data_IF_215242518571
#
_entry.id   IF_215242518571
#
_cell.length_a   1.000
_cell.length_b   1.000
_cell.length_c   1.000
_cell.angle_alpha   90.00
_cell.angle_beta   90.00
_cell.angle_gamma   90.00
#
_symmetry.space_group_name_H-M   'P 1'
#
loop_
_entity.id
_entity.type
_entity.pdbx_description
1 polymer ?
#
# COMPACT_ATOMS: atom_id res chain seq x y z
N UNK A 1 30.08 24.57 -25.96
CA UNK A 1 30.95 23.53 -25.89
C UNK A 1 30.83 22.09 -26.22
N UNK A 2 31.56 21.36 -26.53
CA UNK A 2 31.26 20.03 -26.91
C UNK A 2 31.08 19.19 -25.41
N UNK A 3 29.74 18.47 -25.80
CA UNK A 3 29.37 17.89 -24.87
C UNK A 3 30.17 16.67 -25.25
N UNK A 4 31.37 16.42 -23.96
CA UNK A 4 31.68 14.52 -23.79
C UNK A 4 30.89 13.93 -23.46
N UNK A 5 31.42 12.74 -24.29
CA UNK A 5 30.47 11.20 -23.59
C UNK A 5 30.80 11.29 -22.15
N UNK A 6 32.01 11.64 -21.36
CA UNK A 6 32.27 11.84 -19.71
C UNK A 6 30.80 12.68 -19.35
N UNK A 7 31.18 13.64 -19.82
CA UNK A 7 29.95 15.21 -19.02
C UNK A 7 28.40 14.11 -18.93
N UNK A 8 27.95 13.54 -19.78
CA UNK A 8 26.83 12.46 -20.40
C UNK A 8 26.58 11.82 -19.11
N UNK A 9 27.95 10.29 -18.78
CA UNK A 9 28.17 9.99 -17.78
C UNK A 9 27.72 10.28 -16.82
N UNK A 10 28.75 11.85 -16.03
CA UNK A 10 28.61 11.93 -14.52
C UNK A 10 27.78 12.19 -14.86
N UNK A 11 26.28 13.00 -15.33
CA UNK A 11 25.20 13.48 -14.90
C UNK A 11 24.15 12.78 -14.83
N UNK A 12 24.60 11.50 -15.98
CA UNK A 12 23.50 10.46 -15.65
C UNK A 12 23.90 9.44 -14.26
N UNK A 13 24.92 9.44 -13.58
CA UNK A 13 25.75 9.12 -12.30
C UNK A 13 24.82 9.59 -11.35
N UNK A 14 24.89 10.86 -11.09
CA UNK A 14 24.21 12.07 -10.25
C UNK A 14 22.85 11.94 -10.55
N UNK A 15 21.89 12.04 -11.49
CA UNK A 15 20.98 12.20 -11.72
C UNK A 15 19.70 10.87 -11.72
N UNK A 16 20.65 10.09 -12.42
CA UNK A 16 19.96 8.84 -12.60
C UNK A 16 19.21 8.53 -14.21
N UNK A 17 19.08 9.89 -14.82
CA UNK A 17 18.32 9.88 -16.30
C UNK A 17 18.71 9.14 -17.39
N UNK A 18 17.54 9.32 -18.08
CA UNK A 18 18.02 8.40 -19.40
C UNK A 18 19.73 9.03 -19.97
N UNK A 19 20.31 7.84 -20.74
CA UNK A 19 21.50 8.89 -21.77
C UNK A 19 21.07 9.56 -22.62
N UNK A 20 19.82 9.70 -23.39
CA UNK A 20 19.73 10.65 -24.09
C UNK A 20 19.68 12.04 -23.58
N UNK A 21 18.55 12.30 -22.34
CA UNK A 21 18.11 13.03 -21.86
C UNK A 21 19.10 13.47 -21.03
N UNK A 22 20.19 12.95 -20.48
CA UNK A 22 21.36 13.78 -20.13
C UNK A 22 22.12 14.68 -21.05
N UNK A 23 22.50 13.92 -22.37
CA UNK A 23 22.62 14.67 -23.35
C UNK A 23 22.25 15.60 -23.62
N UNK A 24 21.02 15.83 -24.08
CA UNK A 24 20.11 17.08 -24.08
C UNK A 24 19.82 17.77 -23.39
N UNK A 25 20.05 17.57 -22.33
CA UNK A 25 20.46 18.44 -21.10
C UNK A 25 21.44 19.42 -20.80
N UNK A 26 23.12 18.23 -21.31
CA UNK A 26 23.86 19.00 -21.08
C UNK A 26 23.88 20.00 -22.53
N UNK A 27 23.65 19.39 -23.74
CA UNK A 27 23.39 20.74 -24.78
C UNK A 27 22.64 21.47 -24.42
N UNK A 28 21.29 21.56 -23.96
CA UNK A 28 20.16 22.76 -23.51
C UNK A 28 21.38 23.92 -22.58
N UNK A 29 22.17 23.39 -21.87
CA UNK A 29 22.49 24.74 -21.06
C UNK A 29 23.93 24.30 -21.28
N UNK A 30 24.60 24.44 -22.69
CA UNK A 30 25.74 24.54 -23.14
C UNK A 30 27.08 23.72 -22.49
N UNK A 31 26.48 22.82 -21.12
CA UNK A 31 27.40 21.81 -20.53
C UNK A 31 28.04 22.27 -19.31
N UNK A 32 26.72 23.26 -18.77
CA UNK A 32 26.93 23.76 -17.74
C UNK A 32 25.88 22.58 -16.72
N UNK A 33 26.71 21.87 -15.56
CA UNK A 33 26.05 20.91 -15.07
C UNK A 33 25.13 20.84 -14.17
N UNK A 34 24.69 22.15 -13.11
CA UNK A 34 24.01 22.49 -12.31
C UNK A 34 22.78 22.80 -12.83
N UNK A 35 22.79 23.12 -14.17
CA UNK A 35 21.78 23.88 -15.40
C UNK A 35 21.34 22.96 -15.72
N UNK A 36 22.10 22.18 -16.02
CA UNK A 36 21.46 20.60 -16.71
C UNK A 36 20.83 19.82 -16.02
N UNK A 37 21.04 19.42 -14.39
CA UNK A 37 20.42 18.48 -13.28
C UNK A 37 18.92 19.91 -13.18
N UNK A 38 18.66 20.58 -13.37
CA UNK A 38 17.60 21.93 -13.02
C UNK A 38 16.77 21.50 -14.36
N UNK A 39 17.48 21.61 -15.31
CA UNK A 39 16.50 21.08 -16.99
C UNK A 39 15.62 19.84 -16.56
N UNK A 40 16.89 18.80 -16.12
CA UNK A 40 15.97 17.13 -16.04
C UNK A 40 15.23 17.32 -14.78
N UNK A 41 15.00 17.78 -13.68
CA UNK A 41 13.94 17.89 -12.82
C UNK A 41 12.58 18.68 -13.21
N UNK A 42 12.93 19.85 -13.65
CA UNK A 42 11.94 20.31 -14.24
C UNK A 42 11.38 19.36 -15.73
N UNK A 43 12.22 18.46 -16.35
CA UNK A 43 11.51 18.14 -17.20
C UNK A 43 10.87 16.28 -16.58
N UNK A 44 11.37 16.29 -15.37
CA UNK A 44 10.61 14.87 -14.74
C UNK A 44 9.43 15.14 -14.28
N UNK A 45 9.30 16.69 -13.49
CA UNK A 45 7.80 17.20 -13.15
C UNK A 45 7.16 17.38 -14.62
N UNK A 46 7.43 17.43 -15.50
CA UNK A 46 5.99 17.48 -17.16
C UNK A 46 6.36 16.49 -17.21
N UNK A 47 7.18 15.11 -17.27
CA UNK A 47 7.23 13.53 -17.25
C UNK A 47 5.71 13.12 -16.88
N UNK A 48 6.22 13.40 -15.10
CA UNK A 48 5.17 12.79 -14.41
C UNK A 48 3.42 13.26 -14.61
N UNK A 49 3.45 15.04 -14.84
CA UNK A 49 2.21 15.10 -15.21
C UNK A 49 1.87 14.89 -16.35
N UNK A 50 2.33 14.49 -17.52
CA UNK A 50 1.70 13.71 -18.60
C UNK A 50 1.76 12.24 -18.65
N UNK A 51 2.11 11.66 -17.66
CA UNK A 51 1.31 9.95 -16.94
C UNK A 51 0.60 10.20 -16.06
N UNK A 52 -0.21 11.54 -15.31
CA UNK A 52 -1.14 11.42 -14.18
C UNK A 52 -1.98 11.14 -14.52
N UNK A 53 -2.88 10.73 -15.40
CA UNK A 53 -4.19 10.39 -15.96
C UNK A 53 -3.81 8.48 -16.57
N UNK A 54 -2.64 7.86 -16.10
CA UNK A 54 -2.68 6.37 -16.35
C UNK A 54 -3.48 5.83 -15.07
N UNK A 55 -3.58 4.41 -15.25
CA UNK A 55 -4.00 3.97 -14.39
C UNK A 55 -2.45 3.02 -13.67
N UNK A 56 -2.64 3.41 -12.65
CA UNK A 56 -1.68 2.89 -11.68
C UNK A 56 -2.04 1.33 -10.99
N UNK A 57 -2.48 0.50 -11.24
CA UNK A 57 -2.86 -0.65 -10.19
C UNK A 57 -2.15 -2.00 -9.80
N UNK A 58 -1.01 -1.43 -10.49
CA UNK A 58 0.16 -2.59 -10.18
C UNK A 58 1.29 -1.99 -8.77
N UNK A 59 2.32 -2.50 -8.27
CA UNK A 59 3.59 -1.90 -7.41
C UNK A 59 3.67 -2.71 -6.24
N UNK A 60 4.42 -2.20 -5.05
CA UNK A 60 4.33 -2.97 -3.48
C UNK A 60 3.48 -2.07 -2.39
N UNK A 61 3.31 -3.03 -1.50
CA UNK A 61 3.13 -2.66 -0.72
C UNK A 61 4.42 -2.94 0.89
N UNK A 62 4.22 -2.52 1.31
CA UNK A 62 5.65 -2.07 2.15
C UNK A 62 5.27 -2.06 3.58
N UNK A 63 5.83 -2.36 5.20
CA UNK A 63 5.83 -2.22 6.19
C UNK A 63 6.78 -2.01 6.97
N UNK A 64 7.83 -1.21 7.94
CA UNK A 64 8.65 -1.17 8.22
C UNK A 64 8.48 -0.71 10.08
N UNK A 65 9.52 -1.35 11.15
CA UNK A 65 9.07 -0.48 12.33
C UNK A 65 10.55 -0.37 12.89
N UNK A 66 10.30 0.58 13.92
CA UNK A 66 11.56 1.55 14.69
C UNK A 66 10.82 1.77 16.07
N UNK A 67 11.53 0.91 16.94
CA UNK A 67 11.21 1.16 18.21
C UNK A 67 9.90 1.03 18.46
N UNK A 68 8.98 2.04 18.82
CA UNK A 68 7.59 2.45 19.25
C UNK A 68 7.17 2.62 18.23
N UNK A 69 7.57 2.69 16.97
CA UNK A 69 6.84 3.60 15.72
C UNK A 69 7.24 2.43 14.90
N UNK A 70 5.83 2.44 13.86
CA UNK A 70 5.69 1.59 12.59
C UNK A 70 4.78 2.35 11.49
N UNK A 71 5.49 2.26 10.53
CA UNK A 71 4.68 2.71 9.22
C UNK A 71 4.39 1.44 8.22
N UNK A 72 3.26 1.74 7.28
CA UNK A 72 2.86 0.84 6.34
C UNK A 72 2.59 1.78 5.27
N UNK A 73 2.50 1.28 3.76
CA UNK A 73 2.51 2.08 2.60
C UNK A 73 2.16 1.42 1.43
N UNK A 74 1.45 1.98 0.51
CA UNK A 74 1.46 1.66 -0.56
C UNK A 74 1.38 2.41 -1.86
N UNK A 75 2.72 1.75 -2.80
CA UNK A 75 3.43 2.55 -3.65
C UNK A 75 2.80 2.16 -5.16
N UNK A 76 2.29 2.68 -5.85
CA UNK A 76 1.58 1.85 -7.30
C UNK A 76 2.23 2.20 -8.78
N UNK A 77 2.56 1.56 -9.25
CA UNK A 77 3.05 1.40 -10.79
C UNK A 77 1.87 0.80 -11.56
N UNK A 78 2.40 1.43 -13.41
CA UNK A 78 1.39 1.10 -14.10
C UNK A 78 1.29 -0.53 -14.24
N UNK A 79 2.82 -1.37 -13.86
CA UNK A 79 3.14 -2.69 -14.09
C UNK A 79 3.73 -3.33 -13.36
N UNK A 80 3.54 -4.85 -13.02
CA UNK A 80 4.08 -5.35 -12.04
C UNK A 80 5.51 -5.93 -12.18
N UNK A 81 6.15 -5.44 -13.67
CA UNK A 81 7.29 -5.42 -13.69
C UNK A 81 8.38 -4.40 -13.02
N UNK A 82 7.45 -3.15 -12.44
CA UNK A 82 8.14 -2.31 -12.02
C UNK A 82 8.25 -2.57 -10.54
N UNK A 83 7.24 -3.82 -9.80
CA UNK A 83 7.89 -4.09 -8.64
C UNK A 83 8.98 -4.77 -8.18
N UNK A 84 9.16 -5.18 -9.48
CA UNK A 84 10.58 -6.03 -9.37
C UNK A 84 12.12 -5.21 -9.12
N UNK A 85 11.95 -3.99 -9.68
CA UNK A 85 12.80 -3.27 -10.29
C UNK A 85 13.31 -2.67 -9.00
N UNK A 86 14.73 -2.65 -8.82
CA UNK A 86 15.84 -2.21 -7.44
C UNK A 86 15.81 -0.57 -7.27
N UNK A 87 15.30 0.11 -8.46
CA UNK A 87 14.93 1.50 -8.29
C UNK A 87 13.62 1.46 -7.74
N UNK A 88 12.78 1.07 -7.97
CA UNK A 88 11.43 1.47 -7.69
C UNK A 88 11.19 0.63 -5.98
N UNK A 89 11.71 -0.73 -5.48
CA UNK A 89 11.98 -1.10 -4.19
C UNK A 89 12.61 -0.06 -3.49
N UNK A 90 14.07 0.56 -3.96
CA UNK A 90 14.19 1.39 -2.90
C UNK A 90 14.05 2.86 -2.84
N UNK A 91 12.83 3.45 -4.08
CA UNK A 91 11.72 4.68 -3.69
C UNK A 91 10.80 4.03 -2.47
N UNK A 92 10.65 2.59 -2.85
CA UNK A 92 9.39 2.41 -1.67
C UNK A 92 10.09 2.87 -0.09
N UNK A 93 11.04 1.67 0.20
CA UNK A 93 11.82 2.39 1.54
C UNK A 93 12.59 3.38 1.68
N UNK A 94 12.75 4.67 1.36
CA UNK A 94 13.22 5.72 0.95
C UNK A 94 12.00 6.49 1.97
N UNK A 95 10.80 6.29 0.94
CA UNK A 95 9.74 6.81 1.48
C UNK A 95 8.81 6.31 2.64
N UNK A 96 9.20 4.75 3.00
CA UNK A 96 9.05 4.32 4.03
C UNK A 96 9.89 4.59 5.54
N UNK A 97 11.00 5.19 5.52
CA UNK A 97 11.99 5.48 6.32
C UNK A 97 11.73 6.92 6.28
N UNK A 98 11.12 8.07 5.14
CA UNK A 98 11.21 9.81 5.54
C UNK A 98 9.53 9.63 6.53
N UNK A 99 8.42 8.68 5.87
CA UNK A 99 7.10 9.06 6.71
C UNK A 99 7.29 8.05 8.19
N UNK A 100 8.05 7.41 8.39
CA UNK A 100 8.13 6.43 9.99
C UNK A 100 8.72 7.51 10.85
N UNK A 101 9.83 8.42 10.37
CA UNK A 101 10.83 9.57 10.77
C UNK A 101 9.47 10.98 11.11
N UNK A 102 8.96 11.70 9.63
CA UNK A 102 7.97 12.70 10.01
C UNK A 102 6.82 12.14 10.05
N UNK A 103 6.18 11.39 10.29
CA UNK A 103 4.61 11.18 10.45
C UNK A 103 3.80 12.18 9.95
N UNK A 104 3.58 12.47 8.54
CA UNK A 104 2.54 13.15 8.02
C UNK A 104 1.45 12.61 8.50
N UNK A 105 0.46 13.45 8.13
CA UNK A 105 -0.85 13.10 8.86
C UNK A 105 -1.79 12.39 7.06
N UNK A 106 -1.17 13.27 6.42
CA UNK A 106 -1.73 12.52 5.01
C UNK A 106 -0.74 12.50 3.63
N UNK A 107 -1.26 11.99 2.79
CA UNK A 107 -0.35 12.04 1.58
C UNK A 107 0.08 13.41 0.81
N UNK A 108 -0.85 14.46 0.74
CA UNK A 108 -0.61 15.97 0.55
C UNK A 108 0.39 16.52 1.42
N UNK A 109 0.65 16.47 2.52
CA UNK A 109 1.59 16.62 3.43
C UNK A 109 3.00 16.04 3.33
N UNK A 110 2.70 14.57 3.31
CA UNK A 110 4.04 13.86 3.14
C UNK A 110 4.73 14.42 1.57
N UNK A 111 3.76 14.30 0.91
CA UNK A 111 4.28 14.84 -0.59
C UNK A 111 5.15 16.30 -0.37
N UNK A 112 4.84 17.25 0.23
CA UNK A 112 5.53 18.58 0.54
C UNK A 112 6.55 18.56 1.67
N UNK A 113 6.64 17.52 2.24
CA UNK A 113 7.61 17.45 2.86
C UNK A 113 9.00 17.48 2.38
N UNK A 114 10.30 17.76 2.51
CA UNK A 114 11.41 17.50 2.32
C UNK A 114 12.14 16.37 3.15
N UNK A 115 13.18 15.88 1.79
CA UNK A 115 14.01 14.39 2.60
C UNK A 115 15.21 14.88 2.53
N UNK A 116 15.80 14.30 2.86
CA UNK A 116 17.43 14.36 4.11
C UNK A 116 18.65 14.55 2.56
N UNK A 117 18.24 14.14 1.16
CA UNK A 117 18.45 14.42 0.21
C UNK A 117 18.90 16.14 -0.42
N UNK A 118 17.14 16.87 0.69
CA UNK A 118 17.05 18.09 -0.31
C UNK A 118 15.94 18.93 -1.33
N UNK A 119 15.32 17.34 -1.92
CA UNK A 119 14.60 17.25 -2.37
C UNK A 119 12.80 16.97 -1.81
N UNK A 120 11.98 17.44 -2.18
CA UNK A 120 10.58 17.42 -1.62
C UNK A 120 10.27 15.66 -1.84
N UNK A 121 9.22 14.87 -1.21
CA UNK A 121 8.70 13.92 -1.48
C UNK A 121 8.00 13.75 -3.15
N UNK A 122 7.79 14.87 -3.35
CA UNK A 122 7.02 14.76 -4.40
C UNK A 122 7.99 14.69 -5.90
N UNK A 123 9.16 15.74 -5.22
CA UNK A 123 10.21 15.91 -6.25
C UNK A 123 11.04 14.00 -6.49
N UNK A 124 11.45 13.63 -5.51
CA UNK A 124 11.80 12.51 -5.66
C UNK A 124 11.06 11.29 -6.13
N UNK A 125 9.41 10.85 -6.13
CA UNK A 125 9.06 10.32 -6.86
C UNK A 125 8.70 10.71 -8.42
N UNK A 126 8.98 11.78 -8.24
CA UNK A 126 8.86 12.46 -9.87
C UNK A 126 10.13 12.64 -10.66
N UNK A 127 11.19 12.45 -10.12
CA UNK A 127 12.83 11.52 -10.41
C UNK A 127 12.53 10.37 -11.06
N UNK A 128 12.18 9.50 -9.83
CA UNK A 128 12.23 8.06 -10.22
C UNK A 128 10.73 7.91 -11.70
N UNK A 129 9.94 8.35 -11.77
CA UNK A 129 9.27 8.59 -12.76
C UNK A 129 9.57 8.66 -14.20
N UNK A 130 10.46 9.98 -14.14
CA UNK A 130 11.57 10.31 -15.02
C UNK A 130 12.85 9.22 -15.91
N UNK A 131 13.06 8.30 -14.56
CA UNK A 131 14.06 7.39 -15.14
C UNK A 131 13.05 6.15 -15.25
N UNK A 132 12.28 5.68 -14.65
CA UNK A 132 11.13 4.45 -14.96
C UNK A 132 10.30 4.16 -16.21
N UNK A 133 9.78 5.72 -16.22
CA UNK A 133 9.03 5.84 -17.23
C UNK A 133 7.57 4.96 -17.03
N UNK A 134 7.36 4.84 -16.13
CA UNK A 134 5.60 4.90 -15.64
C UNK A 134 5.06 6.13 -14.97
N UNK A 135 3.97 6.05 -14.55
CA UNK A 135 3.31 6.41 -13.18
C UNK A 135 3.48 5.65 -11.97
N UNK A 136 3.70 6.78 -10.96
CA UNK A 136 4.39 6.71 -9.73
C UNK A 136 3.80 7.06 -8.70
N UNK A 137 2.80 6.23 -7.66
CA UNK A 137 1.95 7.17 -6.96
C UNK A 137 2.25 6.71 -5.30
N UNK A 138 2.74 7.44 -4.50
CA UNK A 138 2.70 7.25 -2.94
C UNK A 138 0.93 7.00 -2.77
N UNK A 139 0.04 6.28 -2.62
CA UNK A 139 -1.09 6.09 -2.84
C UNK A 139 -2.06 5.98 -1.18
N UNK A 140 -1.22 5.47 -0.26
CA UNK A 140 -1.84 5.68 0.84
C UNK A 140 -0.60 5.17 1.80
N UNK A 141 -0.70 5.54 3.00
CA UNK A 141 0.08 4.72 3.92
C UNK A 141 -0.31 5.02 5.57
N UNK A 142 0.00 4.52 6.47
CA UNK A 142 -1.04 4.64 8.09
C UNK A 142 0.62 4.50 9.00
N UNK A 143 0.75 5.23 9.95
CA UNK A 143 1.80 5.77 10.79
C UNK A 143 1.22 5.40 11.96
N UNK A 144 1.67 4.43 12.84
CA UNK A 144 1.03 3.97 14.07
C UNK A 144 2.09 3.90 15.20
N UNK A 145 2.05 4.31 16.63
CA UNK A 145 2.84 4.22 17.49
C UNK A 145 2.90 3.06 18.52
N UNK A 146 3.13 2.01 19.14
CA UNK A 146 2.75 1.23 20.18
C UNK A 146 3.39 1.86 21.49
N UNK A 147 2.89 1.37 23.02
CA UNK A 147 3.81 1.78 23.69
C UNK A 147 4.96 0.19 24.05
N UNK A 148 5.81 0.32 25.46
CA UNK A 148 6.59 -0.75 26.01
C UNK A 148 6.27 -1.93 26.21
N UNK A 149 5.09 -1.86 26.49
CA UNK A 149 3.84 -3.15 27.09
C UNK A 149 3.41 -3.92 25.62
N UNK A 150 3.30 -3.23 24.94
CA UNK A 150 2.77 -4.01 23.01
C UNK A 150 3.75 -4.30 22.30
N UNK A 151 3.15 -4.90 21.28
CA UNK A 151 3.71 -5.42 20.53
C UNK A 151 3.18 -5.41 19.06
N UNK A 152 4.09 -4.90 17.91
CA UNK A 152 3.97 -4.56 16.43
C UNK A 152 3.96 -6.40 15.67
N UNK A 153 2.65 -6.27 15.28
CA UNK A 153 2.52 -7.01 13.97
C UNK A 153 3.16 -6.62 12.90
N UNK A 154 4.03 -7.30 12.57
CA UNK A 154 4.52 -6.52 10.93
C UNK A 154 4.90 -7.87 10.04
N UNK A 155 4.12 -7.94 8.98
CA UNK A 155 3.85 -8.80 7.75
C UNK A 155 4.00 -8.41 6.51
N UNK A 156 4.87 -8.92 5.77
CA UNK A 156 4.82 -8.55 4.12
C UNK A 156 4.82 -10.27 3.58
N UNK A 157 3.96 -9.83 2.93
CA UNK A 157 3.54 -11.61 1.92
C UNK A 157 3.29 -11.53 0.30
N UNK A 158 3.79 -12.46 -0.24
CA UNK A 158 4.02 -12.49 -1.60
C UNK A 158 5.16 -11.32 -2.22
N UNK A 159 6.33 -10.97 -1.29
CA UNK A 159 6.76 -10.63 -2.25
C UNK A 159 6.76 -8.60 -2.08
N UNK A 160 5.65 -8.62 -1.14
CA UNK A 160 5.15 -7.14 -0.91
C UNK A 160 3.64 -6.39 -1.34
N UNK A 161 2.95 -7.84 -2.17
CA UNK A 161 1.09 -7.80 -2.92
C UNK A 161 0.95 -7.58 -1.51
N UNK A 162 1.14 -8.22 -0.46
CA UNK A 162 -0.17 -7.73 0.57
C UNK A 162 0.69 -7.65 1.73
N UNK A 163 0.70 -6.70 2.70
CA UNK A 163 1.36 -6.21 3.91
C UNK A 163 0.48 -5.62 5.06
N UNK A 164 0.42 -6.32 6.14
CA UNK A 164 0.29 -6.02 7.30
C UNK A 164 0.60 -5.36 8.47
N UNK A 165 -0.05 -4.89 9.12
CA UNK A 165 0.51 -3.84 10.28
C UNK A 165 -0.55 -3.92 11.41
N UNK A 166 0.09 -4.65 12.82
CA UNK A 166 -1.36 -4.94 13.60
C UNK A 166 -0.37 -4.65 14.55
N UNK A 167 -1.73 -4.00 16.00
CA UNK A 167 -0.83 -3.95 17.14
C UNK A 167 -1.66 -4.58 18.19
N UNK A 168 -0.84 -5.84 18.68
CA UNK A 168 -1.51 -6.21 20.07
C UNK A 168 -0.95 -5.83 21.54
N UNK A 169 -2.46 -4.80 22.07
CA UNK A 169 -2.02 -4.53 23.82
C UNK A 169 -1.49 -5.66 24.51
N UNK A 170 -0.53 -5.09 25.42
CA UNK A 170 -0.64 -6.06 26.85
C UNK A 170 0.28 -7.12 26.70
N UNK A 171 0.81 -7.38 25.76
CA UNK A 171 2.19 -8.56 25.35
C UNK A 171 3.38 -7.45 24.60
N UNK A 172 4.21 -8.22 24.52
CA UNK A 172 5.33 -7.99 23.90
C UNK A 172 5.77 -9.13 23.24
N UNK A 173 5.28 -9.74 22.94
CA UNK A 173 5.28 -11.17 22.07
C UNK A 173 4.95 -10.85 20.77
N UNK A 174 6.45 -10.05 19.56
CA UNK A 174 6.52 -9.98 18.77
C UNK A 174 5.67 -11.21 17.68
N UNK A 175 5.91 -12.59 17.99
CA UNK A 175 5.49 -13.60 17.57
C UNK A 175 4.16 -13.13 17.35
N UNK A 176 3.07 -13.50 18.43
CA UNK A 176 2.27 -14.01 18.10
C UNK A 176 1.54 -12.48 17.36
N UNK A 177 1.99 -11.18 17.67
CA UNK A 177 1.48 -10.21 16.92
C UNK A 177 1.82 -10.57 15.62
N UNK A 178 2.98 -10.94 15.18
CA UNK A 178 3.22 -11.74 13.12
C UNK A 178 1.89 -12.21 13.21
N UNK A 179 2.06 -13.54 14.05
CA UNK A 179 0.88 -14.80 13.75
C UNK A 179 -0.59 -13.71 13.37
N UNK A 180 -0.99 -12.96 14.13
CA UNK A 180 -2.35 -12.32 14.16
C UNK A 180 -2.31 -11.36 12.42
N UNK A 181 -1.19 -10.70 12.50
CA UNK A 181 -0.85 -10.13 10.68
C UNK A 181 -1.12 -11.22 9.80
N UNK A 182 -0.17 -12.35 10.02
CA UNK A 182 -0.27 -13.88 9.07
C UNK A 182 -1.69 -13.47 8.67
N UNK A 183 -2.23 -13.88 9.87
CA UNK A 183 -4.22 -14.58 9.96
C UNK A 183 -4.70 -13.39 9.38
N UNK A 184 -4.56 -11.94 9.60
CA UNK A 184 -5.21 -10.76 9.07
C UNK A 184 -5.04 -11.17 7.28
N UNK A 185 -3.87 -11.31 7.12
CA UNK A 185 -3.38 -11.10 5.41
C UNK A 185 -4.25 -12.32 4.73
N UNK A 186 -4.69 -13.60 5.35
CA UNK A 186 -5.14 -14.21 4.76
C UNK A 186 -6.69 -14.29 4.54
N UNK A 187 -7.38 -13.75 5.64
CA UNK A 187 -9.04 -13.74 5.77
C UNK A 187 -9.35 -11.94 5.40
N UNK A 188 -8.45 -11.57 5.46
CA UNK A 188 -8.95 -10.10 5.58
C UNK A 188 -9.93 -9.13 6.11
N UNK A 189 -10.12 -9.51 7.48
CA UNK A 189 -10.66 -8.85 7.88
C UNK A 189 -10.96 -7.53 7.84
N UNK A 190 -12.37 -6.50 8.16
CA UNK A 190 -12.18 -5.14 8.24
C UNK A 190 -12.55 -4.65 8.92
N UNK A 191 -12.40 -5.33 10.36
CA UNK A 191 -12.85 -4.78 11.73
C UNK A 191 -12.13 -5.69 12.90
N UNK A 192 -11.41 -5.20 13.88
CA UNK A 192 -11.26 -5.73 14.49
C UNK A 192 -12.03 -6.94 15.85
N UNK A 193 -13.59 -5.95 16.20
CA UNK A 193 -14.68 -6.32 16.76
C UNK A 193 -15.77 -5.78 16.47
N UNK A 194 -16.80 -6.36 16.67
CA UNK A 194 -18.54 -6.35 16.35
C UNK A 194 -18.54 -4.87 17.30
N UNK A 195 -17.57 -4.38 17.87
CA UNK A 195 -17.98 -2.95 18.16
C UNK A 195 -17.78 -1.86 17.41
N UNK A 196 -16.78 -2.05 16.76
CA UNK A 196 -16.75 -1.06 15.11
C UNK A 196 -17.33 -1.34 14.39
N UNK A 197 -18.26 -2.14 14.39
CA UNK A 197 -19.30 -2.31 13.06
C UNK A 197 -20.47 -1.21 13.44
N UNK A 198 -20.90 -0.36 12.54
CA UNK A 198 -21.77 0.57 12.73
C UNK A 198 -22.88 -0.25 12.96
N UNK A 199 -23.92 0.58 13.63
CA UNK A 199 -25.28 -0.20 14.02
C UNK A 199 -26.24 -0.09 12.10
N UNK A 200 -26.21 0.31 11.97
CA UNK A 200 -26.37 0.95 10.51
C UNK A 200 -26.01 0.02 9.22
N UNK A 201 -24.84 -0.35 9.51
CA UNK A 201 -24.36 -1.22 9.02
C UNK A 201 -24.96 -3.32 9.47
N UNK A 202 -25.14 -3.44 10.75
CA UNK A 202 -25.60 -4.84 11.29
C UNK A 202 -26.91 -4.36 10.85
N UNK A 203 -27.77 -3.54 10.86
CA UNK A 203 -29.23 -3.26 10.86
C UNK A 203 -29.55 -3.75 9.59
N UNK A 204 -28.67 -2.93 8.09
CA UNK A 204 -28.74 -3.20 7.05
C UNK A 204 -28.46 -4.95 6.94
N UNK A 205 -27.36 -5.07 7.36
CA UNK A 205 -27.15 -6.72 6.71
C UNK A 205 -28.13 -7.40 7.52
N UNK A 206 -28.60 -7.39 9.11
CA UNK A 206 -29.70 -7.70 9.17
C UNK A 206 -30.87 -8.07 8.29
N UNK A 207 -31.44 -7.02 7.61
CA UNK A 207 -32.24 -6.68 6.69
C UNK A 207 -32.64 -7.60 5.53
N UNK A 208 -30.84 -7.81 4.77
CA UNK A 208 -30.78 -8.13 4.09
C UNK A 208 -31.12 -10.30 4.19
N UNK A 209 -30.22 -10.69 5.49
CA UNK A 209 -30.51 -11.59 5.73
C UNK A 209 -32.07 -12.39 6.09
N UNK A 210 -32.70 -11.70 6.48
CA UNK A 210 -33.89 -11.68 7.05
C UNK A 210 -35.18 -11.69 5.65
N UNK A 211 -34.67 -11.08 4.32
CA UNK A 211 -35.29 -11.31 3.10
C UNK A 211 -34.90 -12.33 2.84
N UNK A 212 -33.62 -12.97 2.66
CA UNK A 212 -32.88 -14.17 2.05
C UNK A 212 -34.10 -15.33 2.98
N UNK A 213 -34.24 -14.89 4.30
CA UNK A 213 -34.71 -16.35 4.87
C UNK A 213 -35.90 -17.05 4.45
N UNK A 214 -36.67 -15.18 4.36
CA UNK A 214 -38.35 -15.00 4.35
C UNK A 214 -38.73 -15.84 2.44
N UNK A 215 -37.27 -15.25 1.72
CA UNK A 215 -37.85 -16.02 0.42
C UNK A 215 -37.54 -17.16 0.55
N UNK A 216 -36.40 -18.08 1.80
CA UNK A 216 -36.31 -19.69 1.47
C UNK A 216 -38.18 -20.35 1.65
N UNK A 217 -38.65 -19.61 2.18
CA UNK A 217 -40.06 -20.41 2.56
C UNK A 217 -40.12 -20.42 4.04
N UNK A 218 -39.06 -20.22 4.67
CA UNK A 218 -39.32 -20.38 6.22
C UNK A 218 -40.54 -19.74 7.10
N UNK A 219 -40.62 -20.76 8.17
CA UNK A 219 -41.73 -20.11 8.84
C UNK A 219 -40.75 -18.91 9.85
N UNK A 220 -41.68 -17.79 10.11
CA UNK A 220 -41.58 -16.70 11.26
C UNK A 220 -40.40 -16.66 12.02
N UNK A 221 -40.52 -17.80 12.97
CA UNK A 221 -39.84 -18.62 14.15
C UNK A 221 -38.52 -18.49 14.13
N UNK A 222 -38.27 -19.33 12.77
CA UNK A 222 -36.85 -19.75 12.07
C UNK A 222 -36.34 -18.67 11.62
N UNK A 223 -36.66 -17.93 11.32
CA UNK A 223 -36.87 -16.73 10.48
C UNK A 223 -35.39 -16.12 11.65
N UNK A 224 -35.86 -15.61 12.34
CA UNK A 224 -35.14 -14.99 13.46
C UNK A 224 -34.18 -15.87 14.02
N UNK A 225 -34.15 -16.97 14.52
CA UNK A 225 -32.95 -18.16 14.91
C UNK A 225 -32.22 -17.91 13.78
N UNK A 226 -32.65 -18.10 12.37
CA UNK A 226 -31.70 -17.90 11.20
C UNK A 226 -31.04 -16.70 10.77
N UNK A 227 -31.72 -15.82 11.10
CA UNK A 227 -31.15 -14.06 11.21
C UNK A 227 -29.92 -14.08 12.18
N UNK A 228 -29.83 -14.40 12.86
CA UNK A 228 -29.24 -14.42 14.41
C UNK A 228 -27.83 -15.01 14.10
N UNK A 229 -28.01 -16.41 13.38
CA UNK A 229 -26.64 -17.41 13.31
C UNK A 229 -26.12 -16.73 12.27
N UNK A 230 -26.73 -16.30 10.59
CA UNK A 230 -26.02 -15.47 9.69
C UNK A 230 -25.30 -14.26 9.92
N UNK A 231 -26.20 -13.62 10.87
CA UNK A 231 -25.28 -12.64 11.20
C UNK A 231 -24.25 -12.78 12.34
N UNK A 232 -24.61 -13.83 12.89
CA UNK A 232 -23.10 -14.93 13.74
C UNK A 232 -21.63 -15.02 12.58
N UNK A 233 -22.38 -15.67 11.55
CA UNK A 233 -21.15 -16.10 10.48
C UNK A 233 -20.28 -14.45 9.66
N UNK A 234 -21.56 -13.46 9.47
CA UNK A 234 -20.86 -12.16 9.08
C UNK A 234 -20.17 -11.66 10.17
N UNK A 235 -20.11 -11.62 10.78
CA UNK A 235 -19.05 -11.08 12.16
C UNK A 235 -17.80 -12.09 11.87
N UNK A 236 -18.05 -13.16 11.69
CA UNK A 236 -16.81 -13.94 11.58
C UNK A 236 -16.04 -13.64 10.33
N UNK A 237 -16.61 -13.49 9.41
CA UNK A 237 -16.46 -12.61 7.94
C UNK A 237 -15.80 -11.71 7.62
N UNK A 238 -16.28 -10.51 9.07
CA UNK A 238 -15.71 -9.45 9.02
C UNK A 238 -14.77 -9.10 10.55
N UNK A 239 -14.90 -9.24 11.45
CA UNK A 239 -14.17 -8.67 12.89
C UNK A 239 -12.59 -9.96 12.97
N UNK A 240 -12.11 -9.14 12.90
CA UNK A 240 -10.54 -10.68 13.53
C UNK A 240 -10.68 -11.54 14.35
N UNK A 241 -11.46 -10.70 15.64
CA UNK A 241 -11.86 -10.92 16.98
C UNK A 241 -12.28 -12.32 17.01
N UNK A 242 -13.37 -12.67 15.78
CA UNK A 242 -14.02 -13.33 15.69
C UNK A 242 -14.48 -14.72 14.99
N UNK A 243 -12.94 -14.63 14.23
CA UNK A 243 -12.12 -15.22 13.28
C UNK A 243 -11.61 -16.51 13.70
N UNK A 244 -12.12 -17.62 13.21
CA UNK A 244 -11.32 -18.74 13.57
C UNK A 244 -9.69 -19.08 12.77
N UNK A 245 -8.82 -19.10 13.92
CA UNK A 245 -7.89 -18.83 13.72
C UNK A 245 -6.93 -19.69 12.93
N UNK A 246 -6.22 -18.95 11.67
CA UNK A 246 -5.70 -20.01 10.56
C UNK A 246 -4.64 -20.54 11.22
N UNK A 247 -3.47 -20.66 12.13
CA UNK A 247 -2.51 -21.23 12.35
C UNK A 247 -2.80 -22.45 13.55
N UNK A 248 -4.16 -22.42 14.16
CA UNK A 248 -4.61 -23.12 15.09
C UNK A 248 -6.97 -23.22 15.16
N UNK A 249 -6.77 -23.99 14.17
CA UNK A 249 -8.65 -23.68 13.85
C UNK A 249 -9.63 -24.26 15.00
N UNK A 250 -9.10 -24.54 16.47
CA UNK A 250 -9.60 -25.13 17.44
C UNK A 250 -9.95 -23.93 18.24
N UNK A 251 -9.50 -22.64 17.71
CA UNK A 251 -9.79 -21.33 18.61
C UNK A 251 -9.89 -20.11 17.96
N UNK A 252 -10.40 -19.51 18.72
CA UNK A 252 -10.62 -17.66 17.54
C UNK A 252 -9.63 -17.16 17.54
N UNK A 253 -9.31 -16.08 17.27
CA UNK A 253 -8.09 -15.29 17.21
C UNK A 253 -8.41 -14.27 18.77
N UNK A 254 -9.75 -14.38 19.34
CA UNK A 254 -9.51 -13.78 20.63
C UNK A 254 -9.07 -14.30 21.37
N UNK A 255 -9.43 -15.80 21.13
CA UNK A 255 -8.79 -17.06 22.63
C UNK A 255 -7.11 -16.72 22.56
N UNK A 256 -6.81 -16.48 21.48
CA UNK A 256 -5.12 -16.84 20.97
C UNK A 256 -4.82 -15.74 21.63
N UNK A 257 -4.79 -14.97 21.31
CA UNK A 257 -4.54 -13.37 22.14
C UNK A 257 -4.91 -13.27 23.18
N UNK A 258 -5.78 -13.46 23.91
CA UNK A 258 -5.94 -13.59 25.49
C UNK A 258 -5.42 -14.29 25.97
N UNK A 259 -4.83 -15.53 25.60
CA UNK A 259 -4.09 -16.60 25.90
C UNK A 259 -2.67 -16.43 26.23
N UNK A 260 -2.33 -15.13 25.20
CA UNK A 260 -0.88 -14.16 25.06
C UNK A 260 -1.08 -13.26 26.67
N UNK A 261 -1.84 -12.71 27.38
CA UNK A 261 -2.09 -11.33 27.97
C UNK A 261 -2.68 -10.39 27.05
N UNK A 262 -3.09 -10.24 25.61
CA UNK A 262 -3.06 -9.58 24.63
C UNK A 262 -4.72 -9.36 24.73
N UNK A 263 -4.60 -8.05 23.36
CA UNK A 263 -5.86 -8.30 22.91
C UNK A 263 -5.50 -7.15 21.36
N UNK A 264 -6.28 -7.33 20.70
CA UNK A 264 -5.94 -6.58 19.05
C UNK A 264 -6.38 -5.03 19.35
N UNK A 265 -5.36 -4.14 19.00
CA UNK A 265 -5.75 -2.80 19.17
C UNK A 265 -6.35 -2.33 18.25
N UNK A 266 -5.34 -2.16 16.84
CA UNK A 266 -5.70 -1.91 15.93
C UNK A 266 -4.75 -2.73 14.45
N UNK A 267 -5.35 -2.71 13.42
CA UNK A 267 -4.87 -3.25 12.11
C UNK A 267 -4.69 -2.58 10.67
N UNK A 268 -3.75 -2.70 10.16
CA UNK A 268 -3.53 -1.81 8.69
C UNK A 268 -3.42 -3.56 7.59
N UNK A 269 -4.11 -3.63 6.41
CA UNK A 269 -3.66 -4.47 5.69
C UNK A 269 -4.27 -3.88 3.80
N UNK A 270 -2.77 -3.51 3.71
CA UNK A 270 -3.02 -3.20 2.38
C UNK A 270 -2.79 -4.12 1.52
N UNK A 271 -3.20 -4.61 0.16
CA UNK A 271 -3.33 -5.14 -1.04
C UNK A 271 -3.23 -4.48 -2.38
N UNK A 272 -1.83 -4.58 -2.81
CA UNK A 272 -1.65 -3.83 -3.99
C UNK A 272 -3.04 -3.88 -4.78
N UNK A 273 -3.20 -2.47 -5.44
CA UNK A 273 -4.01 -1.96 -6.86
C UNK A 273 -5.75 -2.28 -6.00
N UNK A 274 -5.98 -2.81 -4.82
CA UNK A 274 -7.03 -2.93 -4.13
C UNK A 274 -7.90 -1.95 -4.27
N UNK A 275 -9.37 -2.12 -5.16
CA UNK A 275 -10.38 -0.95 -5.23
C UNK A 275 -10.10 0.17 -6.92
N UNK A 276 -8.91 -0.43 -7.54
CA UNK A 276 -8.39 -0.15 -9.03
C UNK A 276 -8.71 -0.48 -9.26
N UNK A 277 -9.80 -0.42 -10.33
CA UNK A 277 -10.43 -0.62 -11.86
C UNK A 277 -9.16 -1.02 -12.87
N UNK A 278 -8.82 -2.33 -13.13
CA UNK A 278 -7.26 -2.55 -14.14
C UNK A 278 -8.20 -2.54 -15.25
N UNK A 279 -6.97 -1.88 -16.45
CA UNK A 279 -7.67 -1.90 -17.82
C UNK A 279 -7.11 -3.19 -18.19
N UNK A 280 -8.55 -4.03 -19.09
CA UNK A 280 -7.46 -4.97 -19.75
C UNK A 280 -7.61 -4.54 -21.12
N UNK A 281 -6.57 -4.27 -21.73
CA UNK A 281 -5.90 -4.09 -22.84
C UNK A 281 -6.13 -5.33 -23.93
N UNK A 282 -6.62 -5.73 -24.70
CA UNK A 282 -6.71 -6.55 -25.49
C UNK A 282 -5.32 -6.31 -26.81
N UNK A 283 -4.39 -7.18 -26.20
CA UNK A 283 -3.02 -7.07 -27.10
C UNK A 283 -3.56 -7.13 -28.58
N UNK A 284 -4.81 -8.11 -29.02
CA UNK A 284 -4.66 -8.47 -30.43
C UNK A 284 -5.12 -7.60 -31.65
N UNK A 285 -6.71 -6.38 -30.31
CA UNK A 285 -6.92 -4.39 -30.80
C UNK A 285 -5.80 -4.18 -30.90
N UNK A 286 -5.08 -4.05 -29.81
CA UNK A 286 -3.51 -3.13 -30.05
C UNK A 286 -2.69 -3.00 -30.92
N UNK A 287 -2.22 -4.31 -31.17
CA UNK A 287 -1.93 -4.79 -32.50
C UNK A 287 -2.60 -4.28 -33.87
N UNK A 288 -3.53 -4.88 -33.59
CA UNK A 288 -4.37 -4.35 -35.08
C UNK A 288 -4.64 -2.99 -35.14
N UNK A 289 -4.47 -2.26 -34.24
CA UNK A 289 -4.87 -0.92 -34.30
C UNK A 289 -3.21 0.25 -34.73
N UNK A 290 -1.93 -0.37 -34.40
CA UNK A 290 -1.25 -0.24 -35.14
C UNK A 290 -0.72 -0.25 -36.55
N UNK A 291 -1.31 -1.18 -36.86
CA UNK A 291 -0.83 -1.84 -38.62
C UNK A 291 -2.17 -1.01 -38.82
N UNK A 292 -2.91 -0.22 -38.70
CA UNK A 292 -3.84 0.65 -39.76
C UNK A 292 -3.90 2.11 -39.14
N UNK A 293 -2.56 2.62 -38.82
CA UNK A 293 -2.55 3.61 -38.62
C UNK A 293 -1.02 4.39 -39.59
#
# INVERSE_FOLDING_TARGET
MAITAQMVKELREKTGAGMLDCKKALTETDGDMDKAIDFLREKGIASAAKKGDRIAAEGLTYVVTEGNDAVILEVNSETDFVAKNEAFQALVKDLAAHLLKNKPATVEEASAQTMENGATVADHINASIAKIGEKLTLRRFSVTSKTDNDAFGAYIHMGGRISVLSVLEGTTDADAAKDVSMHIAALKPKYVSRDEVSQEEVEHERQVLTQQALNEGKPAKIVEKMVEGRLGKYFEDVCVLDQTFVKNPDQKVRQFVESKGATVREFVRYEVGEGIEKREDNFAEEVMNQIKK
#
